data_IF_291459800979
#
_entry.id   IF_291459800979
#
_cell.length_a   1.000
_cell.length_b   1.000
_cell.length_c   1.000
_cell.angle_alpha   90.00
_cell.angle_beta   90.00
_cell.angle_gamma   90.00
#
_symmetry.space_group_name_H-M   'P 1'
#
loop_
_entity.id
_entity.type
_entity.pdbx_description
1 polymer ?
#
# COMPACT_ATOMS: atom_id res chain seq x y z
N UNK A 1 36.12 45.31 -3.97
CA UNK A 1 36.92 45.95 -2.97
C UNK A 1 36.29 46.25 -2.07
N UNK A 2 35.93 45.98 -0.80
CA UNK A 2 36.88 46.19 -0.02
C UNK A 2 36.43 47.79 0.69
N UNK A 3 36.42 47.46 2.30
CA UNK A 3 36.26 46.74 3.50
C UNK A 3 35.42 47.34 4.12
N UNK A 4 34.90 46.20 5.07
CA UNK A 4 35.17 45.41 6.45
C UNK A 4 35.19 46.61 7.59
N UNK A 5 33.76 46.79 8.75
CA UNK A 5 34.05 46.81 9.67
C UNK A 5 33.06 46.42 10.67
N UNK A 6 33.61 45.50 11.74
CA UNK A 6 32.82 44.63 12.69
C UNK A 6 34.15 45.55 14.15
N UNK A 7 33.83 45.24 14.96
CA UNK A 7 32.94 44.55 15.93
C UNK A 7 32.51 45.41 17.04
N UNK A 8 31.68 45.10 18.22
CA UNK A 8 32.17 44.19 19.93
C UNK A 8 30.50 43.94 20.33
N UNK A 9 31.09 43.15 20.84
CA UNK A 9 29.53 41.95 21.77
C UNK A 9 29.77 42.72 23.55
N UNK A 10 28.76 42.33 24.51
CA UNK A 10 29.30 41.55 25.11
C UNK A 10 28.44 40.16 25.36
N UNK A 11 29.23 38.74 25.33
CA UNK A 11 28.90 37.99 26.67
C UNK A 11 28.31 38.12 27.35
N UNK A 12 27.87 36.74 27.60
CA UNK A 12 27.85 36.29 29.10
C UNK A 12 27.49 34.78 28.81
N UNK A 13 28.03 33.78 29.24
CA UNK A 13 27.48 32.22 28.75
C UNK A 13 27.34 31.55 30.78
N UNK A 14 26.58 30.75 30.73
CA UNK A 14 26.40 29.49 31.26
C UNK A 14 25.51 28.67 31.10
N UNK A 15 25.82 27.84 29.77
CA UNK A 15 26.16 25.91 30.92
C UNK A 15 24.74 25.60 31.29
N UNK A 16 24.59 24.02 31.10
CA UNK A 16 24.35 22.87 31.21
C UNK A 16 22.84 22.43 30.99
N UNK A 17 22.90 21.03 30.89
CA UNK A 17 21.89 20.32 30.75
C UNK A 17 20.23 20.53 30.51
N UNK A 18 19.57 20.04 29.19
CA UNK A 18 18.21 19.63 29.34
C UNK A 18 18.14 17.87 28.73
N UNK A 19 18.76 17.16 29.96
CA UNK A 19 17.77 15.76 30.64
C UNK A 19 17.43 14.99 29.17
N UNK A 20 18.17 13.64 28.50
CA UNK A 20 16.90 12.77 28.28
C UNK A 20 16.16 12.69 29.40
N UNK A 21 14.75 11.96 28.23
CA UNK A 21 13.87 10.94 28.70
C UNK A 21 12.98 10.69 28.23
N UNK A 22 12.89 9.78 27.13
CA UNK A 22 11.43 8.99 26.65
C UNK A 22 10.86 9.72 25.98
N UNK A 23 11.26 9.51 24.24
CA UNK A 23 10.92 8.81 22.92
C UNK A 23 10.50 7.30 23.11
N UNK A 24 9.91 6.53 23.71
CA UNK A 24 9.59 5.14 23.45
C UNK A 24 7.96 4.90 23.08
N UNK A 25 7.79 5.67 21.78
CA UNK A 25 6.97 5.06 21.30
C UNK A 25 7.04 4.15 20.24
N UNK A 26 6.49 2.83 20.84
CA UNK A 26 6.42 1.72 20.08
C UNK A 26 6.55 1.08 18.54
N UNK A 27 8.33 0.67 18.50
CA UNK A 27 8.90 0.33 17.39
C UNK A 27 8.77 -0.94 17.67
N UNK A 28 7.35 -2.02 17.88
CA UNK A 28 7.28 -3.02 17.73
C UNK A 28 7.64 -3.62 16.60
N UNK A 29 8.43 -4.50 16.22
CA UNK A 29 8.77 -4.64 15.28
C UNK A 29 8.32 -6.28 14.71
N UNK A 30 7.27 -5.99 14.18
CA UNK A 30 6.15 -7.10 13.77
C UNK A 30 6.30 -7.54 12.86
N UNK A 31 7.49 -8.62 12.92
CA UNK A 31 7.87 -9.38 11.56
C UNK A 31 6.33 -10.19 10.56
N UNK A 32 6.07 -10.42 9.39
CA UNK A 32 5.11 -10.66 8.66
C UNK A 32 5.19 -12.30 8.86
N UNK A 33 5.47 -12.97 10.25
CA UNK A 33 5.58 -14.41 10.58
C UNK A 33 4.34 -14.46 11.86
N UNK A 34 3.22 -14.83 11.34
CA UNK A 34 2.73 -15.44 12.68
C UNK A 34 2.87 -17.04 12.94
N UNK A 35 3.28 -17.90 13.65
CA UNK A 35 3.56 -19.05 13.62
C UNK A 35 2.16 -19.69 14.06
N UNK A 36 1.60 -20.51 13.09
CA UNK A 36 0.61 -21.34 12.88
C UNK A 36 0.60 -22.56 13.78
N UNK A 37 -0.25 -22.85 14.04
CA UNK A 37 -0.35 -24.21 15.43
C UNK A 37 0.28 -25.49 14.58
N UNK A 38 0.16 -25.48 13.03
CA UNK A 38 -0.08 -26.79 11.93
C UNK A 38 1.37 -26.42 11.54
N UNK A 39 2.69 -25.50 11.96
CA UNK A 39 3.88 -25.55 11.47
C UNK A 39 3.39 -25.07 9.67
N UNK A 40 2.79 -24.08 9.56
CA UNK A 40 2.61 -23.62 7.95
C UNK A 40 2.47 -22.10 8.27
N UNK A 41 3.50 -21.51 7.60
CA UNK A 41 3.59 -19.89 7.60
C UNK A 41 2.03 -19.48 7.16
N UNK A 42 1.46 -19.05 7.85
CA UNK A 42 0.04 -18.39 6.95
C UNK A 42 0.79 -16.82 7.14
N UNK A 43 1.12 -16.10 6.01
CA UNK A 43 0.83 -15.45 5.18
C UNK A 43 -0.36 -14.12 5.19
N UNK A 44 -0.41 -13.34 6.60
CA UNK A 44 -1.44 -12.33 6.50
C UNK A 44 -1.02 -11.10 5.77
N UNK A 45 -1.66 -10.55 4.96
CA UNK A 45 -2.06 -9.08 4.45
C UNK A 45 -1.80 -7.91 5.56
N UNK A 46 -1.08 -7.05 5.81
CA UNK A 46 -1.33 -5.91 7.04
C UNK A 46 -1.60 -4.51 6.02
N UNK A 47 -3.01 -4.71 6.33
CA UNK A 47 -3.42 -3.25 5.23
C UNK A 47 -4.34 -2.77 6.87
N UNK A 48 -4.23 -0.82 6.48
CA UNK A 48 -4.66 -0.36 6.90
C UNK A 48 -6.73 -0.63 6.90
N UNK A 49 -7.40 -0.15 8.16
CA UNK A 49 -8.83 -0.38 8.43
C UNK A 49 -9.20 0.65 6.74
N UNK A 50 -8.62 2.10 7.16
CA UNK A 50 -9.19 2.77 5.43
C UNK A 50 -8.74 1.71 4.13
N UNK A 51 -7.73 1.23 3.90
CA UNK A 51 -7.17 0.83 2.63
C UNK A 51 -8.23 -0.46 2.97
N UNK A 52 -8.60 -1.15 3.83
CA UNK A 52 -9.30 -2.44 3.14
C UNK A 52 -10.81 -1.77 3.53
N UNK A 53 -11.16 -0.93 4.14
CA UNK A 53 -12.54 -0.32 3.48
C UNK A 53 -12.72 0.60 2.11
N UNK A 54 -11.70 1.58 1.18
CA UNK A 54 -11.27 1.71 0.32
C UNK A 54 -11.54 0.24 -1.11
N UNK A 55 -10.87 -0.55 -0.59
CA UNK A 55 -10.63 -1.90 -1.70
C UNK A 55 -12.50 -2.84 -1.43
N UNK A 56 -12.54 -2.92 -0.41
CA UNK A 56 -14.53 -3.38 -0.32
C UNK A 56 -15.38 -2.61 -0.69
N UNK A 57 -14.90 -1.43 -0.76
CA UNK A 57 -16.18 -0.21 -1.77
C UNK A 57 -15.54 -0.51 -3.07
N UNK A 58 -14.78 -0.46 -3.35
CA UNK A 58 -14.07 -0.40 -4.80
C UNK A 58 -15.00 -1.90 -5.50
N UNK A 59 -14.80 -3.29 -4.75
CA UNK A 59 -15.27 -4.31 -4.93
C UNK A 59 -16.80 -4.07 -5.11
N UNK A 60 -17.79 -3.78 -3.96
CA UNK A 60 -18.88 -3.70 -3.99
C UNK A 60 -19.30 -2.70 -5.21
N UNK A 61 -18.66 -2.10 -6.02
CA UNK A 61 -19.29 -1.20 -6.75
C UNK A 61 -19.11 -2.32 -8.43
N UNK A 62 -18.10 -2.84 -8.12
CA UNK A 62 -17.29 -4.16 -9.48
C UNK A 62 -18.72 -4.47 -9.60
N UNK A 63 -19.45 -5.59 -8.23
CA UNK A 63 -20.36 -6.50 -7.93
C UNK A 63 -21.39 -5.91 -9.03
N UNK A 64 -22.06 -5.01 -8.43
CA UNK A 64 -22.96 -3.92 -9.22
C UNK A 64 -22.82 -4.13 -10.37
N UNK A 65 -21.73 -3.89 -10.91
CA UNK A 65 -21.54 -3.93 -12.58
C UNK A 65 -21.73 -5.26 -12.91
N UNK A 66 -21.45 -6.25 -12.52
CA UNK A 66 -21.65 -7.62 -12.97
C UNK A 66 -23.18 -7.99 -12.53
N UNK A 67 -24.09 -7.74 -11.65
CA UNK A 67 -24.96 -7.33 -11.74
C UNK A 67 -25.85 -6.89 -12.73
N UNK A 68 -25.46 -5.52 -13.29
CA UNK A 68 -25.91 -4.68 -14.12
C UNK A 68 -25.70 -5.59 -15.50
N UNK A 69 -24.35 -6.32 -15.94
CA UNK A 69 -24.41 -6.45 -16.99
C UNK A 69 -25.06 -8.18 -16.92
N UNK A 70 -25.22 -8.71 -15.94
CA UNK A 70 -26.59 -9.47 -16.43
C UNK A 70 -27.73 -9.46 -16.42
N UNK A 71 -28.54 -8.22 -15.79
CA UNK A 71 -29.37 -8.02 -16.47
C UNK A 71 -29.87 -7.00 -17.70
N UNK A 72 -28.56 -6.93 -18.45
CA UNK A 72 -28.32 -6.50 -19.78
C UNK A 72 -28.56 -7.78 -20.98
N UNK A 73 -28.07 -8.68 -20.33
CA UNK A 73 -27.51 -10.00 -21.38
C UNK A 73 -29.63 -10.30 -21.09
N UNK A 74 -29.94 -10.80 -19.70
CA UNK A 74 -31.45 -11.09 -19.31
C UNK A 74 -32.82 -10.22 -20.47
N UNK A 75 -32.11 -9.24 -20.61
CA UNK A 75 -33.25 -7.92 -21.42
C UNK A 75 -33.02 -8.23 -22.89
N UNK A 76 -31.56 -8.86 -23.77
CA UNK A 76 -31.46 -8.97 -24.93
C UNK A 76 -30.68 -7.84 -25.56
N UNK A 77 -30.62 -7.07 -25.08
CA UNK A 77 -29.77 -5.55 -24.79
C UNK A 77 -28.54 -6.32 -25.75
N UNK A 78 -28.42 -4.96 -27.24
CA UNK A 78 -27.25 -4.76 -28.03
C UNK A 78 -26.07 -5.40 -27.48
N UNK A 79 -25.59 -6.02 -28.24
CA UNK A 79 -23.59 -6.48 -28.18
C UNK A 79 -23.36 -5.42 -27.41
N UNK A 80 -22.90 -4.62 -28.33
CA UNK A 80 -21.89 -3.18 -28.24
C UNK A 80 -22.50 -2.18 -26.65
N UNK A 81 -23.53 -2.74 -25.87
CA UNK A 81 -23.48 -1.79 -25.19
C UNK A 81 -23.24 -2.64 -23.66
N UNK A 82 -23.31 -4.14 -23.89
CA UNK A 82 -23.11 -5.39 -23.05
C UNK A 82 -21.72 -5.30 -22.89
N UNK A 83 -21.00 -5.24 -24.63
CA UNK A 83 -19.22 -5.36 -23.83
C UNK A 83 -18.62 -4.36 -23.28
N UNK A 84 -19.13 -2.92 -23.60
CA UNK A 84 -19.02 -1.45 -23.01
C UNK A 84 -18.69 -1.23 -21.37
N UNK A 85 -19.85 -2.25 -20.83
CA UNK A 85 -20.40 -2.54 -19.21
C UNK A 85 -18.92 -3.74 -19.08
N UNK A 86 -18.52 -4.39 -20.12
CA UNK A 86 -17.74 -5.99 -19.66
C UNK A 86 -16.53 -4.56 -19.42
N UNK A 87 -16.42 -3.98 -20.30
CA UNK A 87 -15.01 -3.29 -20.43
C UNK A 87 -14.70 -2.37 -18.95
N UNK A 88 -16.11 -1.45 -19.06
CA UNK A 88 -16.07 -0.81 -17.71
C UNK A 88 -15.60 -1.42 -16.29
N UNK A 89 -16.11 -2.69 -16.21
CA UNK A 89 -16.41 -3.39 -15.21
C UNK A 89 -14.84 -4.44 -15.03
N UNK A 90 -13.89 -4.48 -15.93
CA UNK A 90 -12.61 -4.97 -16.33
C UNK A 90 -11.89 -3.60 -15.71
N UNK A 91 -12.21 -2.32 -16.33
CA UNK A 91 -10.92 -1.08 -15.82
C UNK A 91 -11.53 -0.91 -14.41
N UNK A 92 -12.30 -1.02 -14.03
CA UNK A 92 -12.72 -1.20 -12.35
C UNK A 92 -11.97 -2.26 -11.33
N UNK A 93 -12.12 -3.58 -12.12
CA UNK A 93 -11.26 -5.08 -11.23
C UNK A 93 -9.66 -4.00 -11.34
N UNK A 94 -9.27 -3.33 -12.36
CA UNK A 94 -7.58 -3.62 -12.51
C UNK A 94 -7.40 -2.49 -12.05
N UNK A 95 -8.39 -1.19 -11.43
CA UNK A 95 -8.01 -0.23 -10.77
C UNK A 95 -7.93 -0.59 -9.17
N UNK A 96 -8.80 -1.65 -8.89
CA UNK A 96 -8.74 -2.66 -7.26
C UNK A 96 -7.51 -3.56 -7.55
N UNK A 97 -6.74 -3.97 -8.48
CA UNK A 97 -5.66 -4.95 -8.04
C UNK A 97 -4.46 -3.72 -8.37
N UNK A 98 -4.78 -2.46 -9.20
CA UNK A 98 -2.90 -1.71 -8.51
C UNK A 98 -3.63 -1.12 -7.26
N UNK A 99 -4.22 -0.96 -7.00
CA UNK A 99 -4.30 -0.37 -5.06
C UNK A 99 -3.97 -1.29 -4.07
N UNK A 100 -4.41 -2.77 -4.52
CA UNK A 100 -3.50 -3.37 -3.55
C UNK A 100 -2.15 -3.71 -4.01
N UNK A 101 -1.76 -3.90 -4.79
CA UNK A 101 -0.26 -3.91 -5.33
C UNK A 101 0.90 -2.93 -4.89
N UNK A 102 0.30 -2.24 -4.74
CA UNK A 102 0.52 -0.52 -4.37
C UNK A 102 0.93 -0.65 -2.71
N UNK A 103 -0.09 -1.14 -2.48
CA UNK A 103 -0.11 -1.26 -0.65
C UNK A 103 0.91 -2.30 -0.17
N UNK A 104 0.99 -3.58 -1.30
CA UNK A 104 1.57 -4.61 -0.76
C UNK A 104 2.78 -4.60 -1.09
N UNK A 105 3.27 -3.46 -2.26
CA UNK A 105 4.76 -2.37 -2.52
C UNK A 105 5.80 -2.02 -1.59
N UNK A 106 4.44 -0.86 -0.62
CA UNK A 106 4.91 -0.30 0.08
C UNK A 106 4.95 -1.12 1.30
N UNK A 107 4.70 -1.82 2.26
CA UNK A 107 4.69 -2.38 3.41
C UNK A 107 5.60 -4.16 2.70
N UNK A 108 4.85 -5.05 2.85
CA UNK A 108 5.34 -6.68 3.09
C UNK A 108 6.80 -6.68 1.90
N UNK A 109 6.53 -5.75 0.90
CA UNK A 109 7.67 -5.72 0.27
C UNK A 109 9.14 -4.73 0.60
N UNK A 110 8.92 -4.14 0.75
CA UNK A 110 10.17 -3.27 1.75
C UNK A 110 10.44 -3.50 2.44
N UNK A 111 9.52 -4.53 3.80
CA UNK A 111 10.04 -4.83 4.77
C UNK A 111 11.40 -6.08 4.81
N UNK A 112 10.71 -7.22 3.74
CA UNK A 112 11.46 -8.14 3.05
C UNK A 112 12.71 -7.69 2.63
N UNK A 113 12.53 -6.49 1.97
CA UNK A 113 14.18 -6.46 0.83
C UNK A 113 14.42 -5.49 2.46
N UNK A 114 14.35 -5.00 3.37
CA UNK A 114 15.24 -4.39 4.30
C UNK A 114 15.73 -5.38 4.98
N UNK A 115 14.97 -6.64 5.16
CA UNK A 115 15.79 -8.14 5.81
C UNK A 115 16.29 -9.03 5.14
N UNK A 116 16.59 -8.15 3.55
CA UNK A 116 17.62 -8.99 3.02
C UNK A 116 16.97 -10.33 2.20
N UNK A 117 15.86 -10.40 2.22
CA UNK A 117 15.32 -11.28 1.55
C UNK A 117 14.76 -11.40 0.29
N UNK A 118 15.69 -10.96 -0.83
CA UNK A 118 15.63 -10.40 -2.25
C UNK A 118 14.72 -11.49 -3.54
N UNK A 119 14.61 -12.58 -2.52
CA UNK A 119 13.90 -13.41 -3.85
C UNK A 119 12.37 -13.00 -3.14
N UNK A 120 11.94 -12.11 -2.74
CA UNK A 120 10.69 -11.33 -3.23
C UNK A 120 10.32 -10.26 -4.35
N UNK A 121 11.51 -9.76 -4.72
CA UNK A 121 11.19 -9.31 -6.18
C UNK A 121 10.87 -10.30 -6.97
N UNK A 122 11.03 -11.15 -7.12
CA UNK A 122 10.93 -12.63 -8.62
C UNK A 122 9.50 -13.14 -8.37
N UNK A 123 8.87 -13.12 -6.56
CA UNK A 123 7.52 -13.44 -6.44
C UNK A 123 6.50 -11.90 -6.95
N UNK A 124 7.23 -10.72 -6.74
CA UNK A 124 6.47 -9.81 -7.14
C UNK A 124 6.60 -9.82 -8.86
N UNK A 125 7.34 -9.85 -9.51
CA UNK A 125 7.38 -9.92 -11.06
C UNK A 125 6.50 -11.42 -11.55
N UNK A 126 6.25 -12.01 -10.78
CA UNK A 126 5.29 -13.27 -10.79
C UNK A 126 3.90 -12.84 -11.44
N UNK A 127 3.65 -11.66 -10.35
CA UNK A 127 2.97 -11.46 -9.73
C UNK A 127 1.64 -10.43 -10.48
N UNK A 128 3.09 -9.09 -11.07
CA UNK A 128 2.73 -8.07 -12.04
C UNK A 128 2.67 -8.49 -13.41
N UNK A 129 3.27 -9.52 -13.75
CA UNK A 129 2.92 -10.33 -15.14
C UNK A 129 1.42 -11.54 -15.08
N UNK A 130 0.65 -11.36 -13.90
CA UNK A 130 -0.67 -11.89 -14.30
C UNK A 130 -1.42 -10.77 -14.15
N UNK A 131 -1.50 -9.57 -13.67
CA UNK A 131 -2.37 -8.38 -13.73
C UNK A 131 -1.90 -7.06 -15.16
N UNK A 132 -0.83 -7.96 -15.96
CA UNK A 132 -0.40 -6.58 -17.17
C UNK A 132 -1.10 -7.54 -18.39
N UNK A 133 -1.35 -8.90 -18.31
CA UNK A 133 -2.57 -9.68 -19.12
C UNK A 133 -3.96 -9.05 -19.48
#
# INVERSE_FOLDING_TARGET
MEHQSHPKEPSESSVTEVNEVSQTADLQAASCHTEGSDGKHVRKSHHSQEMKGNLISRLNRVEGQIRGIKGLIEKDTYCDDVLTQIAAAQSALNSVGKLLLEGHMKSCIVERIQAGEHEVVDELLVTVRKLMK
#
